data_IF_287310907739
#
_entry.id   IF_287310907739
#
_cell.length_a   1.000
_cell.length_b   1.000
_cell.length_c   1.000
_cell.angle_alpha   90.00
_cell.angle_beta   90.00
_cell.angle_gamma   90.00
#
_symmetry.space_group_name_H-M   'P 1'
#
loop_
_entity.id
_entity.type
_entity.pdbx_description
1 polymer ?
#
# COMPACT_ATOMS: atom_id res chain seq x y z
N UNK A 1 36.42 -13.05 6.75
CA UNK A 1 35.79 -12.16 5.58
C UNK A 1 34.31 -11.96 4.99
N UNK A 2 34.04 -10.59 5.24
CA UNK A 2 32.13 -10.34 4.89
C UNK A 2 32.14 -10.76 3.58
N UNK A 3 31.64 -11.12 2.47
CA UNK A 3 31.00 -10.80 1.26
C UNK A 3 29.59 -9.92 1.51
N UNK A 4 29.59 -9.04 1.16
CA UNK A 4 28.35 -8.22 0.27
C UNK A 4 28.22 -8.75 -0.47
N UNK A 5 26.94 -8.98 -0.79
CA UNK A 5 26.02 -9.19 -2.08
C UNK A 5 25.29 -7.69 -2.12
N UNK A 6 26.14 -7.09 -3.18
CA UNK A 6 25.88 -5.82 -3.50
C UNK A 6 24.96 -5.80 -4.89
N UNK A 7 23.87 -5.36 -4.67
CA UNK A 7 23.18 -5.90 -6.15
C UNK A 7 22.98 -4.14 -6.10
N UNK A 8 24.10 -3.67 -7.15
CA UNK A 8 24.22 -2.44 -7.74
C UNK A 8 22.50 -1.57 -7.66
N UNK A 9 22.13 -0.84 -6.68
CA UNK A 9 20.95 0.33 -6.81
C UNK A 9 21.49 1.08 -8.12
N UNK A 10 20.21 1.35 -8.87
CA UNK A 10 20.22 1.98 -10.14
C UNK A 10 20.33 3.12 -9.60
N UNK A 11 21.51 3.84 -9.61
CA UNK A 11 21.52 5.66 -9.27
C UNK A 11 20.38 6.85 -9.46
N UNK A 12 19.75 6.47 -10.27
CA UNK A 12 18.31 7.59 -11.03
C UNK A 12 17.47 6.98 -10.17
N UNK A 13 17.38 5.56 -9.43
CA UNK A 13 15.91 5.12 -8.83
C UNK A 13 16.03 4.98 -7.09
N UNK A 14 17.25 4.85 -6.47
CA UNK A 14 17.51 4.75 -5.60
C UNK A 14 17.10 3.24 -5.40
N UNK A 15 17.22 3.05 -3.88
CA UNK A 15 16.78 1.26 -3.38
C UNK A 15 16.73 1.48 -2.05
N UNK A 16 16.27 0.35 -1.57
CA UNK A 16 16.16 -0.22 -0.06
C UNK A 16 17.32 -0.33 -0.47
N UNK A 17 18.78 -0.57 0.86
CA UNK A 17 19.83 -1.25 0.91
C UNK A 17 19.41 -2.08 2.69
N UNK A 18 19.51 -3.25 2.80
CA UNK A 18 20.25 -4.52 3.70
C UNK A 18 20.95 -5.36 3.92
N UNK A 19 21.92 -4.02 4.85
CA UNK A 19 22.93 -5.00 5.19
C UNK A 19 23.10 -6.21 6.42
N UNK A 20 23.33 -7.03 5.94
CA UNK A 20 23.54 -7.76 7.31
C UNK A 20 24.89 -8.48 7.25
N UNK A 21 25.29 -7.62 8.73
CA UNK A 21 26.67 -8.11 8.92
C UNK A 21 26.95 -9.20 9.97
N UNK A 22 27.32 -10.25 10.18
CA UNK A 22 27.66 -11.57 11.10
C UNK A 22 28.79 -12.03 10.72
N UNK A 23 29.15 -12.84 12.39
CA UNK A 23 30.34 -13.62 12.03
C UNK A 23 29.75 -15.16 12.75
N UNK A 24 30.38 -15.95 11.54
CA UNK A 24 30.00 -16.94 11.49
C UNK A 24 28.50 -18.14 11.20
N UNK A 25 28.13 -17.54 12.83
CA UNK A 25 26.79 -18.38 12.55
C UNK A 25 25.84 -17.20 13.53
N UNK A 26 26.25 -16.57 13.64
CA UNK A 26 25.97 -15.16 14.47
C UNK A 26 25.72 -13.66 13.19
N UNK A 27 24.81 -13.74 13.25
CA UNK A 27 24.12 -12.33 12.97
C UNK A 27 24.63 -11.02 13.82
N UNK A 28 25.32 -10.15 13.85
CA UNK A 28 25.80 -9.07 14.99
C UNK A 28 24.75 -8.28 14.14
N UNK A 29 24.59 -7.75 13.66
CA UNK A 29 24.03 -6.17 13.11
C UNK A 29 23.13 -6.27 11.63
N UNK A 30 21.81 -5.77 11.64
CA UNK A 30 21.27 -5.61 10.40
C UNK A 30 20.83 -4.19 10.57
N UNK A 31 21.86 -3.33 9.27
CA UNK A 31 21.87 -1.61 8.83
C UNK A 31 20.31 -1.91 7.36
N UNK A 32 19.08 -1.21 7.79
CA UNK A 32 18.92 -0.90 6.70
C UNK A 32 18.88 0.85 5.99
N UNK A 33 19.20 0.92 4.92
CA UNK A 33 19.39 2.68 4.06
C UNK A 33 18.44 2.23 2.92
N UNK A 34 17.96 3.56 2.75
CA UNK A 34 17.06 3.99 2.12
C UNK A 34 17.67 4.98 1.25
N UNK A 35 18.17 5.03 0.29
CA UNK A 35 18.72 5.89 -1.26
C UNK A 35 17.68 6.42 -2.36
N UNK A 36 16.45 6.23 -2.40
CA UNK A 36 15.35 6.37 -2.59
C UNK A 36 15.21 8.11 -3.19
N UNK A 37 14.94 8.53 -4.13
CA UNK A 37 14.76 10.31 -4.31
C UNK A 37 14.13 10.91 -3.52
N UNK A 38 14.03 11.25 -2.19
CA UNK A 38 13.08 11.91 -1.80
C UNK A 38 12.49 13.29 -2.45
N UNK A 39 13.27 13.55 -3.23
CA UNK A 39 13.25 14.75 -4.13
C UNK A 39 12.18 14.87 -4.60
N UNK A 40 11.40 13.73 -5.16
CA UNK A 40 10.36 13.68 -5.98
C UNK A 40 9.25 14.84 -5.94
N UNK A 41 9.40 15.15 -4.35
CA UNK A 41 8.35 16.38 -4.29
C UNK A 41 8.16 17.38 -4.48
N UNK A 42 9.89 17.21 -4.53
CA UNK A 42 10.43 18.96 -5.36
C UNK A 42 10.00 19.15 -6.32
N UNK A 43 9.58 18.44 -7.17
CA UNK A 43 8.98 18.21 -8.83
C UNK A 43 7.82 18.70 -9.12
N UNK A 44 7.17 19.21 -7.77
CA UNK A 44 6.01 19.43 -7.74
C UNK A 44 5.43 21.11 -7.66
N UNK A 45 6.61 21.72 -6.85
CA UNK A 45 6.76 22.79 -6.56
C UNK A 45 6.68 24.14 -7.21
N UNK A 46 5.64 24.79 -7.17
CA UNK A 46 5.44 25.87 -8.12
C UNK A 46 4.72 25.42 -9.58
N UNK A 47 4.05 24.00 -9.38
CA UNK A 47 3.41 23.68 -10.78
C UNK A 47 1.70 23.64 -10.45
N UNK A 48 0.75 23.76 -11.76
CA UNK A 48 -0.26 23.82 -11.71
C UNK A 48 -0.40 21.95 -11.33
N UNK A 49 -1.70 22.32 -10.15
CA UNK A 49 -2.03 20.88 -9.52
C UNK A 49 -2.50 19.67 -10.90
N UNK A 50 -3.07 20.37 -11.99
CA UNK A 50 -3.60 19.13 -13.19
C UNK A 50 -2.13 18.50 -13.76
N UNK A 51 -0.87 19.09 -13.88
CA UNK A 51 0.09 18.99 -14.62
C UNK A 51 0.73 17.54 -12.91
N UNK A 52 0.92 18.12 -12.05
CA UNK A 52 0.76 17.27 -10.93
C UNK A 52 0.17 15.89 -10.91
N UNK A 53 -0.70 16.15 -11.14
CA UNK A 53 -1.62 14.71 -11.00
C UNK A 53 -1.84 13.71 -12.23
N UNK A 54 -0.91 14.51 -13.68
CA UNK A 54 -0.79 13.76 -14.74
C UNK A 54 0.18 13.05 -14.41
N UNK A 55 1.40 13.63 -13.60
CA UNK A 55 2.93 12.67 -13.36
C UNK A 55 2.07 11.72 -12.58
N UNK A 56 1.73 11.58 -11.20
CA UNK A 56 1.50 10.76 -10.58
C UNK A 56 1.55 9.11 -11.16
N UNK A 57 0.97 8.70 -12.36
CA UNK A 57 1.03 7.39 -12.66
C UNK A 57 2.33 7.05 -13.25
N UNK A 58 3.43 7.79 -13.93
CA UNK A 58 4.43 7.84 -14.29
C UNK A 58 5.48 7.59 -13.48
N UNK A 59 5.30 8.42 -12.53
CA UNK A 59 6.48 8.41 -11.61
C UNK A 59 6.44 7.58 -10.66
N UNK A 60 5.46 6.64 -10.26
CA UNK A 60 5.16 5.84 -9.09
C UNK A 60 4.46 4.68 -10.32
N UNK A 61 5.36 3.90 -10.79
CA UNK A 61 5.01 3.06 -11.83
C UNK A 61 4.19 1.74 -10.80
N UNK A 62 4.34 1.37 -9.69
CA UNK A 62 3.76 -0.13 -8.95
C UNK A 62 2.62 0.53 -8.66
N UNK A 63 2.62 1.47 -8.09
CA UNK A 63 1.03 1.96 -6.68
C UNK A 63 0.42 3.35 -7.59
N UNK A 64 0.97 3.33 -8.71
CA UNK A 64 0.45 4.45 -9.70
C UNK A 64 -0.88 5.00 -9.47
N UNK A 65 -1.97 4.01 -9.62
CA UNK A 65 -3.39 4.60 -8.99
C UNK A 65 -3.55 5.08 -7.58
N UNK A 66 -2.99 4.06 -6.99
CA UNK A 66 -3.21 4.97 -4.94
C UNK A 66 -2.26 6.47 -4.84
N UNK A 67 -1.46 6.54 -5.77
CA UNK A 67 -0.50 7.42 -5.72
C UNK A 67 -1.35 8.94 -6.46
N UNK A 68 -2.16 8.31 -7.45
CA UNK A 68 -2.97 9.50 -8.27
C UNK A 68 -4.17 9.50 -6.93
N UNK A 69 -4.67 8.39 -6.91
CA UNK A 69 -6.18 9.08 -6.04
C UNK A 69 -5.84 9.56 -4.34
N UNK A 70 -4.42 9.39 -3.87
CA UNK A 70 -4.21 9.93 -3.02
C UNK A 70 -3.48 11.58 -3.13
N UNK A 71 -3.18 11.78 -4.10
CA UNK A 71 -3.18 13.20 -4.66
C UNK A 71 -4.62 13.93 -5.09
N UNK A 72 -5.25 13.19 -5.42
CA UNK A 72 -6.22 13.83 -6.03
C UNK A 72 -7.14 14.23 -4.74
N UNK A 73 -7.15 13.53 -3.72
CA UNK A 73 -7.68 13.73 -2.60
C UNK A 73 -7.28 14.59 -1.60
N UNK A 74 -5.96 14.24 -1.42
CA UNK A 74 -5.07 15.68 -1.12
C UNK A 74 -5.46 16.92 -1.64
N UNK A 75 -5.36 16.90 -3.02
CA UNK A 75 -5.69 18.37 -3.67
C UNK A 75 -6.94 19.19 -3.20
N UNK A 76 -7.97 18.07 -3.59
CA UNK A 76 -9.48 18.36 -2.95
C UNK A 76 -9.89 18.71 -1.71
N UNK A 77 -9.39 17.88 -0.71
CA UNK A 77 -9.28 18.64 0.71
C UNK A 77 -8.72 20.07 0.82
N UNK A 78 -7.65 20.26 0.51
CA UNK A 78 -6.78 21.64 0.33
C UNK A 78 -7.35 22.89 -0.45
N UNK A 79 -8.55 22.60 -1.50
CA UNK A 79 -8.91 23.32 -2.05
C UNK A 79 -10.44 23.15 -1.72
N UNK A 80 -11.26 22.52 -0.79
CA UNK A 80 -12.57 22.68 0.11
C UNK A 80 -13.29 21.67 -1.20
N UNK A 81 -12.72 21.30 -1.68
CA UNK A 81 -13.77 19.68 -2.99
C UNK A 81 -14.39 18.76 -1.91
N UNK A 82 -15.42 18.63 -2.36
CA UNK A 82 -15.65 17.11 -1.76
C UNK A 82 -15.90 16.18 -2.56
N UNK A 83 -15.65 15.07 -2.64
CA UNK A 83 -15.96 13.87 -3.62
C UNK A 83 -17.39 13.52 -3.44
N UNK A 84 -18.16 13.24 -4.13
CA UNK A 84 -19.65 12.88 -4.30
C UNK A 84 -19.34 10.93 -3.91
N UNK A 85 -20.16 10.44 -2.92
CA UNK A 85 -20.59 9.36 -2.71
C UNK A 85 -20.04 8.35 -4.25
N UNK A 86 -20.76 8.83 -4.98
CA UNK A 86 -20.30 7.56 -6.39
C UNK A 86 -18.79 7.73 -7.00
N UNK A 87 -17.90 9.37 -6.93
CA UNK A 87 -16.37 9.00 -7.14
C UNK A 87 -15.97 8.37 -6.01
N UNK A 88 -16.13 8.77 -4.97
CA UNK A 88 -15.54 7.58 -3.56
C UNK A 88 -15.26 6.33 -4.09
N UNK A 89 -17.10 5.69 -3.86
CA UNK A 89 -16.90 4.45 -4.14
C UNK A 89 -15.94 3.74 -6.11
N UNK A 90 -16.28 4.27 -6.96
CA UNK A 90 -15.06 4.40 -7.59
C UNK A 90 -14.24 4.33 -7.36
N UNK A 91 -13.40 5.21 -6.81
CA UNK A 91 -11.64 4.94 -6.49
C UNK A 91 -11.72 4.29 -5.50
N UNK A 92 -12.44 4.26 -4.31
CA UNK A 92 -12.28 2.67 -3.49
C UNK A 92 -12.14 1.45 -3.87
N UNK A 93 -13.05 1.78 -4.71
CA UNK A 93 -12.52 0.06 -5.77
C UNK A 93 -10.86 -0.37 -6.87
N UNK A 94 -11.16 1.21 -7.20
CA UNK A 94 -9.74 1.38 -8.56
C UNK A 94 -8.72 0.88 -7.56
N UNK A 95 -8.85 1.56 -6.29
CA UNK A 95 -7.72 1.32 -4.61
C UNK A 95 -7.42 0.13 -4.50
N UNK A 96 -8.89 -0.66 -3.84
CA UNK A 96 -8.66 -2.23 -3.89
C UNK A 96 -8.46 -3.48 -5.14
N UNK A 97 -8.63 -2.69 -6.15
CA UNK A 97 -8.59 -3.46 -7.38
C UNK A 97 -6.53 -3.36 -8.03
N UNK A 98 -6.29 -2.16 -7.84
CA UNK A 98 -4.70 -2.23 -7.65
C UNK A 98 -3.75 -3.24 -6.52
N UNK A 99 -4.58 -2.75 -5.57
CA UNK A 99 -4.37 -3.76 -4.02
C UNK A 99 -4.00 -5.26 -4.80
N UNK A 100 -5.72 -5.39 -4.77
CA UNK A 100 -5.41 -7.11 -5.26
C UNK A 100 -4.33 -7.47 -6.41
N UNK A 101 -4.54 -6.84 -7.23
CA UNK A 101 -3.32 -6.80 -8.30
C UNK A 101 -2.01 -7.13 -7.98
N UNK A 102 -1.43 -6.20 -7.05
CA UNK A 102 0.16 -5.93 -6.42
C UNK A 102 0.53 -7.34 -5.70
N UNK A 103 -1.11 -7.85 -4.52
CA UNK A 103 -1.00 -8.50 -3.86
C UNK A 103 -1.03 -9.81 -4.40
N UNK A 104 -1.10 -10.38 -5.69
CA UNK A 104 -1.39 -11.65 -6.33
C UNK A 104 -0.14 -11.80 -7.28
N UNK A 105 0.28 -10.54 -7.45
CA UNK A 105 1.85 -10.29 -8.52
C UNK A 105 2.82 -11.03 -7.31
N UNK A 106 2.85 -10.34 -6.04
CA UNK A 106 3.55 -10.51 -4.88
C UNK A 106 3.36 -12.33 -4.87
N UNK A 107 2.19 -12.73 -4.28
CA UNK A 107 1.91 -14.21 -4.15
C UNK A 107 2.95 -15.24 -5.11
N UNK A 108 2.42 -14.88 -6.32
CA UNK A 108 2.57 -15.49 -7.17
C UNK A 108 4.06 -15.83 -7.61
N UNK A 109 4.92 -14.87 -7.53
CA UNK A 109 6.34 -14.88 -8.11
C UNK A 109 7.46 -15.12 -6.95
N UNK A 110 6.58 -14.50 -5.75
CA UNK A 110 7.66 -14.75 -4.35
C UNK A 110 7.26 -15.86 -3.65
N UNK A 111 5.95 -17.03 -3.87
CA UNK A 111 5.33 -17.99 -2.82
C UNK A 111 5.12 -19.09 -3.36
N UNK A 112 4.22 -18.67 -3.96
CA UNK A 112 3.38 -19.76 -5.24
C UNK A 112 3.84 -20.12 -7.08
N UNK A 113 4.93 -19.96 -7.60
CA UNK A 113 5.30 -19.78 -8.95
C UNK A 113 4.44 -20.74 -9.93
N UNK A 114 3.83 -21.59 -9.00
CA UNK A 114 2.81 -22.57 -10.36
C UNK A 114 1.43 -22.12 -10.25
N UNK A 115 1.06 -21.09 -10.15
CA UNK A 115 0.21 -19.93 -10.10
C UNK A 115 0.62 -18.99 -11.18
N UNK A 116 1.71 -19.03 -11.72
CA UNK A 116 1.99 -17.61 -12.33
C UNK A 116 1.38 -17.45 -13.75
N UNK A 117 0.78 -18.41 -14.55
CA UNK A 117 0.08 -18.34 -15.50
C UNK A 117 -1.12 -17.88 -15.52
N UNK A 118 -1.53 -17.50 -14.70
CA UNK A 118 -2.98 -17.05 -13.77
C UNK A 118 -3.13 -15.73 -13.92
N UNK A 119 -1.75 -15.36 -13.66
CA UNK A 119 -1.72 -13.93 -13.54
C UNK A 119 -2.38 -12.56 -14.04
N UNK A 120 -2.47 -13.26 -15.64
CA UNK A 120 -3.08 -12.36 -16.71
C UNK A 120 -4.69 -12.14 -16.12
N UNK A 121 -5.39 -12.98 -15.91
CA UNK A 121 -7.12 -13.02 -15.71
C UNK A 121 -7.25 -11.94 -14.51
N UNK A 122 -5.95 -11.88 -13.48
CA UNK A 122 -5.85 -10.50 -12.57
C UNK A 122 -5.72 -9.22 -13.32
N UNK A 123 -4.55 -8.98 -14.10
CA UNK A 123 -4.09 -7.82 -14.98
C UNK A 123 -5.90 -7.42 -15.46
N UNK A 124 -6.50 -8.66 -16.51
CA UNK A 124 -7.18 -8.48 -17.42
C UNK A 124 -8.64 -7.39 -16.53
N UNK A 125 -8.93 -8.03 -15.01
CA UNK A 125 -10.10 -7.91 -14.30
C UNK A 125 -9.46 -5.78 -14.02
N UNK A 126 -8.25 -6.04 -13.86
CA UNK A 126 -7.86 -5.05 -13.28
C UNK A 126 -7.46 -3.45 -14.11
N UNK A 127 -7.79 -4.34 -15.14
CA UNK A 127 -7.71 -3.08 -16.44
C UNK A 127 -9.34 -2.84 -16.96
N UNK A 128 -10.13 -3.78 -16.93
CA UNK A 128 -12.00 -3.55 -16.82
C UNK A 128 -12.17 -2.41 -15.80
N UNK A 129 -11.85 -2.77 -14.47
CA UNK A 129 -12.12 -1.73 -13.47
C UNK A 129 -11.67 -0.57 -13.97
N UNK A 130 -10.60 -0.40 -14.14
CA UNK A 130 -9.66 1.09 -15.19
C UNK A 130 -10.97 1.09 -15.66
N UNK A 131 -10.99 0.69 -17.23
CA UNK A 131 -11.91 1.44 -18.25
C UNK A 131 -13.17 1.72 -17.80
N UNK A 132 -13.77 1.57 -17.01
CA UNK A 132 -15.11 1.49 -16.06
C UNK A 132 -15.37 2.55 -15.64
N UNK A 133 -13.99 2.57 -14.53
CA UNK A 133 -13.87 4.00 -13.47
C UNK A 133 -13.41 4.87 -13.91
N UNK A 134 -12.34 5.24 -14.85
CA UNK A 134 -11.32 6.26 -15.45
C UNK A 134 -12.43 7.64 -15.10
N UNK A 135 -13.15 8.16 -15.24
CA UNK A 135 -13.95 8.89 -15.02
C UNK A 135 -13.95 9.64 -13.56
N UNK A 136 -13.68 9.10 -12.98
CA UNK A 136 -13.43 9.48 -11.49
C UNK A 136 -12.06 9.59 -10.76
N UNK A 137 -11.20 9.81 -11.95
CA UNK A 137 -9.62 10.13 -11.67
C UNK A 137 -9.31 11.82 -12.05
N UNK A 138 -10.02 12.29 -12.05
CA UNK A 138 -10.46 13.83 -12.07
C UNK A 138 -10.79 14.44 -11.18
N UNK A 139 -10.17 16.18 -11.06
CA UNK A 139 -11.11 16.54 -9.82
C UNK A 139 -12.84 16.42 -9.41
N UNK A 140 -12.86 15.94 -8.51
CA UNK A 140 -14.33 16.23 -8.24
C UNK A 140 -15.35 17.24 -8.56
N UNK A 141 -15.97 17.00 -9.43
CA UNK A 141 -17.09 17.94 -9.92
C UNK A 141 -18.97 17.57 -9.49
N UNK A 142 -19.74 18.32 -9.31
CA UNK A 142 -20.82 17.72 -8.19
C UNK A 142 -21.72 17.08 -9.91
N UNK A 143 -21.55 16.98 -11.02
CA UNK A 143 -22.07 16.54 -12.53
C UNK A 143 -21.37 14.79 -12.92
N UNK A 144 -20.29 14.36 -11.92
CA UNK A 144 -19.61 13.34 -12.35
C UNK A 144 -20.20 12.32 -11.78
N UNK A 145 -20.48 11.32 -12.78
CA UNK A 145 -20.73 9.99 -12.65
C UNK A 145 -21.69 9.82 -11.43
N UNK A 146 -22.48 10.09 -11.54
CA UNK A 146 -23.72 9.54 -10.35
C UNK A 146 -24.56 8.16 -11.38
N UNK A 147 -25.21 8.79 -12.81
CA UNK A 147 -25.87 7.22 -12.79
C UNK A 147 -25.14 6.22 -13.83
N UNK A 148 -25.52 5.40 -12.81
CA UNK A 148 -24.86 3.74 -13.85
C UNK A 148 -23.51 3.20 -12.77
N UNK A 149 -22.73 4.10 -11.80
CA UNK A 149 -21.65 3.40 -10.74
C UNK A 149 -21.89 2.50 -10.15
N UNK A 150 -23.22 2.30 -9.38
CA UNK A 150 -23.10 1.10 -9.02
C UNK A 150 -23.71 -0.25 -10.00
N UNK A 151 -24.19 -0.34 -10.64
CA UNK A 151 -24.78 -1.61 -11.53
C UNK A 151 -23.04 -1.82 -12.35
N UNK A 152 -22.35 -1.08 -12.73
CA UNK A 152 -21.10 -1.45 -12.77
C UNK A 152 -19.95 -2.33 -11.82
N UNK A 153 -20.16 -1.44 -10.70
CA UNK A 153 -19.56 -2.08 -9.50
C UNK A 153 -20.24 -3.27 -9.32
N UNK A 154 -21.17 -3.78 -8.97
CA UNK A 154 -21.48 -5.33 -8.92
C UNK A 154 -21.35 -5.98 -9.74
N UNK A 155 -21.16 -5.38 -11.18
CA UNK A 155 -21.15 -6.45 -12.39
C UNK A 155 -19.33 -6.82 -12.13
N UNK A 156 -18.47 -5.99 -11.68
CA UNK A 156 -16.90 -6.33 -11.64
C UNK A 156 -16.84 -6.93 -10.33
N UNK A 157 -17.76 -6.51 -9.30
CA UNK A 157 -17.34 -7.35 -8.43
C UNK A 157 -18.02 -9.46 -8.06
N UNK A 158 -19.06 -9.19 -9.15
CA UNK A 158 -19.53 -10.76 -9.89
C UNK A 158 -18.46 -11.51 -10.51
N UNK A 159 -17.29 -11.16 -11.05
CA UNK A 159 -16.61 -11.10 -12.55
C UNK A 159 -15.35 -11.82 -11.50
N UNK A 160 -15.03 -11.09 -10.32
CA UNK A 160 -13.75 -11.04 -9.32
C UNK A 160 -13.93 -12.33 -8.75
N UNK A 161 -14.60 -13.08 -8.53
CA UNK A 161 -15.18 -14.70 -7.93
C UNK A 161 -14.68 -15.48 -8.23
N UNK A 162 -14.70 -15.54 -10.07
CA UNK A 162 -13.98 -16.26 -11.14
C UNK A 162 -12.68 -16.04 -11.17
N UNK A 163 -12.06 -14.37 -10.97
CA UNK A 163 -10.89 -14.79 -11.21
C UNK A 163 -9.68 -15.07 -9.85
N UNK A 164 -10.47 -14.62 -8.82
CA UNK A 164 -9.90 -15.36 -6.96
C UNK A 164 -9.68 -16.58 -7.26
N UNK A 165 -10.94 -17.63 -7.41
CA UNK A 165 -11.60 -18.83 -7.35
C UNK A 165 -10.33 -20.03 -8.00
N UNK A 166 -9.87 -19.88 -9.30
CA UNK A 166 -8.81 -20.49 -9.53
C UNK A 166 -7.58 -20.31 -9.69
N UNK A 167 -7.22 -18.96 -8.83
CA UNK A 167 -5.89 -19.24 -8.42
C UNK A 167 -4.93 -19.69 -6.84
N UNK A 168 -6.12 -19.59 -6.32
CA UNK A 168 -5.84 -20.26 -4.93
C UNK A 168 -6.94 -21.84 -4.38
N UNK A 169 -5.99 -22.44 -3.96
CA UNK A 169 -6.72 -24.17 -3.67
C UNK A 169 -7.52 -23.10 -2.22
N UNK A 170 -9.12 -23.70 -2.17
CA UNK A 170 -9.87 -23.65 -1.22
C UNK A 170 -9.04 -24.12 -0.04
N UNK A 171 -8.61 -22.98 0.78
CA UNK A 171 -7.86 -23.61 2.19
C UNK A 171 -9.26 -22.91 2.88
N UNK A 172 -9.25 -24.09 4.27
CA UNK A 172 -9.83 -24.01 5.33
C UNK A 172 -8.97 -23.35 6.24
N UNK A 173 -9.75 -22.38 7.11
CA UNK A 173 -9.11 -22.04 8.46
C UNK A 173 -7.76 -22.89 8.83
N UNK A 174 -6.81 -22.37 9.34
CA UNK A 174 -5.33 -23.64 9.65
C UNK A 174 -5.70 -24.66 8.51
N UNK A 175 -5.13 -24.42 7.31
CA UNK A 175 -4.60 -25.23 5.90
C UNK A 175 -2.96 -24.66 6.71
N UNK A 176 -1.86 -26.00 5.86
CA UNK A 176 -0.50 -25.53 6.26
C UNK A 176 -0.45 -24.49 4.89
N UNK A 177 0.86 -23.85 4.86
CA UNK A 177 1.49 -23.26 3.50
C UNK A 177 1.56 -23.85 2.65
N UNK A 178 2.02 -25.14 2.43
CA UNK A 178 1.63 -26.18 1.31
C UNK A 178 0.25 -26.22 0.66
N UNK A 179 -0.61 -26.25 1.62
CA UNK A 179 -1.77 -26.15 1.14
C UNK A 179 -2.56 -24.80 0.69
N UNK A 180 -1.78 -24.47 1.22
CA UNK A 180 -1.73 -22.47 0.29
C UNK A 180 -1.43 -22.37 -0.66
N UNK A 181 -0.71 -23.17 -1.14
CA UNK A 181 0.14 -23.34 -2.46
C UNK A 181 2.21 -22.72 -2.72
N UNK A 182 2.09 -22.38 -1.55
CA UNK A 182 3.24 -22.48 -0.87
C UNK A 182 4.75 -23.17 -1.21
N UNK A 183 5.33 -23.01 -1.98
CA UNK A 183 6.63 -23.74 -2.76
C UNK A 183 7.54 -24.67 -1.72
N UNK A 184 7.37 -25.84 -1.84
CA UNK A 184 8.44 -26.64 -0.99
C UNK A 184 9.25 -26.22 -0.17
N UNK A 185 10.66 -25.48 -1.04
CA UNK A 185 11.51 -25.17 -0.68
C UNK A 185 11.28 -23.52 0.41
N UNK A 186 10.09 -23.38 0.37
CA UNK A 186 9.88 -21.94 1.10
C UNK A 186 9.07 -22.40 2.64
N UNK A 187 8.75 -23.57 2.19
CA UNK A 187 8.31 -24.02 3.71
C UNK A 187 9.12 -25.19 4.57
N UNK A 188 9.89 -25.49 3.72
CA UNK A 188 11.19 -25.96 4.10
C UNK A 188 12.45 -25.09 4.82
N UNK A 189 12.19 -23.71 4.45
CA UNK A 189 13.35 -22.61 5.18
C UNK A 189 12.39 -21.97 5.99
N UNK A 190 11.00 -21.54 5.97
CA UNK A 190 10.07 -21.42 7.03
C UNK A 190 10.35 -21.98 8.55
N UNK A 191 10.07 -23.45 7.98
CA UNK A 191 10.09 -24.48 9.21
C UNK A 191 11.59 -24.25 9.82
N UNK A 192 12.50 -24.42 8.99
CA UNK A 192 13.91 -24.25 9.41
C UNK A 192 13.99 -22.81 10.63
N UNK A 193 13.46 -21.94 9.84
CA UNK A 193 13.96 -20.51 10.42
C UNK A 193 12.88 -19.93 11.62
N UNK A 194 11.35 -21.59 12.11
CA UNK A 194 10.69 -21.39 13.16
C UNK A 194 11.45 -21.69 14.29
N UNK A 195 12.61 -22.57 14.37
CA UNK A 195 13.47 -22.91 15.47
C UNK A 195 14.06 -21.68 16.44
N UNK A 196 13.91 -20.51 15.62
CA UNK A 196 15.02 -19.58 16.21
C UNK A 196 13.64 -18.25 16.85
N UNK A 197 13.63 -17.92 18.30
CA UNK A 197 13.08 -17.31 18.82
C UNK A 197 12.64 -15.76 17.88
N UNK A 198 11.96 -15.21 16.97
CA UNK A 198 11.63 -14.13 16.16
C UNK A 198 11.36 -13.23 17.48
N UNK A 199 12.22 -11.59 17.09
CA UNK A 199 11.53 -10.29 18.26
C UNK A 199 10.76 -9.80 17.92
N UNK A 200 10.25 -8.84 18.22
CA UNK A 200 9.03 -8.60 19.24
C UNK A 200 8.25 -8.17 17.90
N UNK A 201 7.07 -8.25 18.31
CA UNK A 201 5.97 -8.01 16.96
C UNK A 201 6.46 -6.19 16.90
N UNK A 202 6.36 -5.76 15.82
CA UNK A 202 6.30 -4.72 15.41
C UNK A 202 5.14 -3.70 15.76
N UNK A 203 5.15 -2.71 16.18
CA UNK A 203 3.85 -1.79 16.30
C UNK A 203 3.50 -1.55 15.18
N UNK A 204 1.51 -1.91 14.61
CA UNK A 204 1.12 -1.62 13.65
C UNK A 204 0.47 -0.22 13.30
N UNK A 205 0.40 0.19 12.08
CA UNK A 205 0.21 1.23 11.66
C UNK A 205 -1.62 1.01 11.13
N UNK A 206 -2.48 1.42 11.34
CA UNK A 206 -4.22 1.22 10.94
C UNK A 206 -4.38 2.89 10.57
N UNK A 207 -5.73 2.45 9.30
CA UNK A 207 -6.46 3.73 9.39
C UNK A 207 -7.14 4.77 10.40
N UNK A 208 -6.95 4.10 11.52
CA UNK A 208 -7.95 4.79 12.94
C UNK A 208 -6.50 5.60 13.56
N UNK A 209 -5.51 5.64 13.14
CA UNK A 209 -4.08 6.12 13.72
C UNK A 209 -3.37 7.20 12.81
N UNK A 210 -4.41 7.23 12.00
CA UNK A 210 -3.83 8.03 10.79
C UNK A 210 -4.61 9.95 10.68
N UNK A 211 -5.32 10.21 11.83
CA UNK A 211 -5.52 11.52 12.15
C UNK A 211 -4.47 11.83 13.20
N UNK A 212 -4.23 11.40 13.58
CA UNK A 212 -2.82 11.50 14.71
C UNK A 212 -1.89 11.80 14.28
N UNK A 213 -1.62 10.96 12.97
CA UNK A 213 0.02 10.80 11.92
C UNK A 213 -0.51 12.74 11.19
N UNK A 214 -1.50 12.42 11.21
CA UNK A 214 -1.67 13.57 9.84
C UNK A 214 -1.75 15.06 10.81
N UNK A 215 -2.18 15.66 12.19
CA UNK A 215 -2.25 16.54 13.08
C UNK A 215 -0.24 16.28 13.62
N UNK A 216 0.47 15.48 13.61
CA UNK A 216 1.54 15.13 14.05
C UNK A 216 2.67 16.39 13.03
N UNK A 217 2.58 15.59 11.49
CA UNK A 217 2.64 15.85 10.67
C UNK A 217 2.38 17.68 10.27
N UNK A 218 1.18 18.36 10.68
CA UNK A 218 1.13 19.49 10.47
C UNK A 218 1.54 20.34 11.68
N UNK A 219 1.68 19.85 12.70
CA UNK A 219 2.26 20.48 13.68
C UNK A 219 3.63 20.73 13.48
N UNK A 220 4.65 20.03 12.83
CA UNK A 220 6.26 19.73 12.24
C UNK A 220 6.57 21.44 11.14
N UNK A 221 7.84 21.91 11.84
CA UNK A 221 8.46 22.96 10.52
C UNK A 221 8.80 22.16 9.32
N UNK A 222 9.16 22.64 8.86
CA UNK A 222 9.77 22.17 7.20
C UNK A 222 10.27 20.70 7.09
N UNK A 223 11.28 21.26 7.75
CA UNK A 223 12.93 20.59 8.15
C UNK A 223 12.38 19.17 8.89
N UNK A 224 11.78 18.98 10.24
CA UNK A 224 11.31 18.21 10.94
C UNK A 224 10.49 17.42 9.92
N UNK A 225 9.03 18.21 9.43
CA UNK A 225 8.33 17.54 8.73
C UNK A 225 9.18 16.48 7.28
N UNK A 226 9.95 16.74 6.57
CA UNK A 226 11.00 16.29 5.75
C UNK A 226 11.53 15.09 6.49
N UNK A 227 12.24 15.54 7.72
CA UNK A 227 13.09 14.01 8.18
C UNK A 227 11.93 13.10 9.02
N UNK A 228 10.50 13.47 9.13
CA UNK A 228 9.26 12.58 9.88
C UNK A 228 8.88 11.67 8.14
N UNK A 229 8.99 12.17 7.29
CA UNK A 229 8.48 11.66 6.26
C UNK A 229 9.39 10.61 5.62
N UNK A 230 10.90 10.80 5.94
CA UNK A 230 12.05 9.64 5.66
C UNK A 230 11.94 8.32 6.82
N UNK A 231 11.24 8.59 7.92
CA UNK A 231 11.50 8.02 9.51
C UNK A 231 10.31 8.36 9.92
N UNK A 232 9.15 7.68 9.56
CA UNK A 232 7.69 8.00 10.37
C UNK A 232 8.24 7.33 11.79
N UNK A 233 7.08 7.52 12.75
CA UNK A 233 7.08 7.23 13.66
C UNK A 233 5.32 7.59 14.25
N UNK A 234 5.32 6.57 14.95
CA UNK A 234 3.57 6.84 15.84
C UNK A 234 3.86 6.97 17.22
N UNK A 235 3.53 8.26 17.85
CA UNK A 235 4.91 8.55 19.47
C UNK A 235 6.03 7.98 19.96
N UNK A 236 6.31 8.38 18.47
CA UNK A 236 8.02 8.03 18.90
C UNK A 236 8.75 6.17 18.22
N UNK A 237 7.83 5.77 18.11
CA UNK A 237 7.55 4.06 17.78
C UNK A 237 7.56 3.87 16.48
N UNK A 238 8.60 3.16 15.79
CA UNK A 238 8.43 3.09 14.06
C UNK A 238 6.84 1.96 14.12
N UNK A 239 6.61 1.87 13.23
CA UNK A 239 5.10 0.94 13.03
C UNK A 239 5.30 -0.19 11.86
N UNK A 240 4.81 -0.94 11.36
CA UNK A 240 4.61 -2.12 10.12
C UNK A 240 3.19 -1.47 9.69
N UNK A 241 2.86 -1.80 8.22
CA UNK A 241 1.49 -1.51 7.84
C UNK A 241 1.88 -2.35 6.71
N UNK A 242 0.20 -2.50 6.26
CA UNK A 242 0.01 -4.05 5.46
C UNK A 242 -0.85 -4.68 5.84
N UNK A 243 -0.99 -5.52 4.39
CA UNK A 243 -1.64 -6.80 5.16
C UNK A 243 -1.91 -7.40 6.80
N UNK A 244 -0.83 -7.39 6.96
CA UNK A 244 -1.25 -8.05 8.61
C UNK A 244 -1.43 -6.56 9.34
N UNK A 245 -1.04 -5.70 9.22
CA UNK A 245 -1.23 -4.50 10.39
C UNK A 245 -2.79 -4.20 10.06
N UNK A 246 -3.41 -4.30 8.85
CA UNK A 246 -5.09 -4.55 8.56
C UNK A 246 -5.68 -5.42 9.12
N UNK A 247 -5.35 -6.18 9.51
CA UNK A 247 -6.46 -7.43 9.73
C UNK A 247 -6.06 -7.37 11.57
N UNK A 248 -5.39 -6.73 12.14
CA UNK A 248 -5.00 -6.20 13.77
C UNK A 248 -5.18 -8.09 14.12
N UNK A 249 -4.35 -8.97 13.84
CA UNK A 249 -4.38 -9.72 14.46
C UNK A 249 -3.38 -10.28 15.14
N UNK A 250 -3.35 -10.71 16.37
CA UNK A 250 -2.52 -11.24 17.26
C UNK A 250 -1.22 -11.61 16.86
N UNK A 251 -0.30 -11.51 16.64
CA UNK A 251 0.81 -12.60 17.06
C UNK A 251 1.17 -13.71 17.08
N UNK A 252 0.16 -14.91 16.92
CA UNK A 252 0.44 -15.91 17.43
C UNK A 252 1.39 -16.80 16.55
N UNK A 253 2.80 -17.08 16.81
CA UNK A 253 3.93 -18.26 16.35
C UNK A 253 4.57 -17.27 15.36
N UNK A 254 4.86 -17.67 14.52
CA UNK A 254 6.16 -17.30 13.39
C UNK A 254 5.57 -15.94 12.55
N UNK A 255 6.14 -15.02 12.82
CA UNK A 255 5.90 -13.92 12.55
C UNK A 255 5.77 -13.62 10.45
N UNK A 256 6.76 -14.04 10.13
CA UNK A 256 6.78 -14.45 8.44
C UNK A 256 5.42 -15.27 8.00
N UNK A 257 5.17 -16.16 8.94
CA UNK A 257 4.31 -16.97 8.43
C UNK A 257 2.69 -15.94 8.51
N UNK A 258 2.85 -15.36 9.71
CA UNK A 258 1.76 -14.92 10.15
C UNK A 258 1.35 -13.36 8.92
N UNK A 259 2.65 -13.14 8.23
CA UNK A 259 2.50 -11.95 7.55
C UNK A 259 1.92 -12.84 5.87
N UNK A 260 2.38 -13.71 5.46
CA UNK A 260 1.86 -14.69 4.49
C UNK A 260 0.62 -14.82 5.05
N UNK A 261 0.39 -15.97 5.57
CA UNK A 261 -1.75 -15.70 5.66
C UNK A 261 -2.30 -14.67 5.83
N UNK A 262 -1.78 -13.46 6.79
CA UNK A 262 -2.59 -12.18 6.08
C UNK A 262 -2.75 -11.82 4.76
N UNK A 263 -1.46 -11.89 3.60
CA UNK A 263 -1.60 -11.77 2.16
C UNK A 263 -2.70 -12.56 1.77
N UNK A 264 -1.97 -14.15 1.90
CA UNK A 264 -3.44 -14.98 1.31
C UNK A 264 -4.72 -14.39 1.96
N UNK A 265 -4.71 -14.18 2.83
CA UNK A 265 -6.65 -14.09 3.20
C UNK A 265 -7.14 -13.01 2.87
N UNK A 266 -6.10 -11.48 2.54
CA UNK A 266 -6.92 -10.36 1.94
C UNK A 266 -7.19 -10.89 0.28
N UNK A 267 -6.28 -12.07 -0.24
CA UNK A 267 -6.63 -12.25 -1.65
C UNK A 267 -7.90 -13.69 -1.87
N UNK A 268 -7.65 -14.02 -0.63
CA UNK A 268 -8.88 -15.26 -0.66
C UNK A 268 -10.28 -14.63 -0.49
N UNK A 269 -10.21 -13.52 0.54
CA UNK A 269 -11.43 -13.05 0.66
C UNK A 269 -11.97 -11.71 0.19
N UNK A 270 -11.04 -11.13 -1.14
CA UNK A 270 -11.21 -10.12 -2.07
C UNK A 270 -12.36 -10.27 -2.83
N UNK A 271 -13.19 -11.13 -3.29
CA UNK A 271 -15.02 -11.04 -3.87
C UNK A 271 -15.91 -10.60 -2.76
N UNK A 272 -15.41 -11.44 -1.62
CA UNK A 272 -16.38 -11.43 -0.72
C UNK A 272 -16.50 -9.56 -0.12
N UNK A 273 -15.50 -9.18 0.15
CA UNK A 273 -15.31 -8.05 0.94
C UNK A 273 -15.84 -6.80 -0.21
N UNK A 274 -15.00 -7.09 -1.77
CA UNK A 274 -15.63 -6.39 -2.54
C UNK A 274 -16.88 -6.02 -2.39
N UNK A 275 -17.47 -7.19 -2.49
CA UNK A 275 -19.15 -7.18 -2.57
C UNK A 275 -19.78 -6.40 -0.80
N UNK A 276 -19.55 -7.03 0.17
CA UNK A 276 -19.57 -6.14 1.22
C UNK A 276 -19.71 -4.85 1.24
N UNK A 277 -18.79 -4.41 0.45
CA UNK A 277 -18.23 -2.69 0.62
C UNK A 277 -18.88 -1.80 -0.07
N UNK A 278 -19.38 -2.67 -1.53
CA UNK A 278 -20.17 -2.01 -2.22
C UNK A 278 -22.33 -1.86 -1.98
N UNK A 279 -22.21 -3.05 -1.03
CA UNK A 279 -23.31 -2.92 -0.11
C UNK A 279 -23.81 -2.15 0.78
N UNK A 280 -22.63 -2.20 1.48
CA UNK A 280 -22.84 -1.56 3.02
C UNK A 280 -22.50 0.32 2.36
N UNK A 281 -21.94 0.26 1.35
CA UNK A 281 -21.64 1.59 0.87
C UNK A 281 -20.17 2.38 2.02
N UNK A 282 -19.75 1.13 2.75
CA UNK A 282 -18.49 1.57 3.18
C UNK A 282 -17.48 1.21 2.90
N UNK A 283 -16.34 1.60 2.82
CA UNK A 283 -14.78 1.64 2.11
C UNK A 283 -14.12 2.10 2.93
N UNK A 284 -13.81 0.88 3.47
CA UNK A 284 -12.73 1.13 4.86
C UNK A 284 -11.33 1.43 4.48
N UNK A 285 -10.77 2.05 2.69
CA UNK A 285 -9.92 2.18 2.83
C UNK A 285 -9.41 3.58 2.49
N UNK A 286 -10.22 4.36 3.19
CA UNK A 286 -9.87 5.90 3.58
C UNK A 286 -10.68 6.73 4.49
N UNK A 287 -10.37 7.21 5.51
CA UNK A 287 -10.76 8.09 6.15
C UNK A 287 -10.38 9.97 5.68
N UNK A 288 -11.35 10.11 6.44
CA UNK A 288 -11.50 11.64 6.71
C UNK A 288 -10.37 12.01 7.25
N UNK A 289 -9.35 12.59 7.12
CA UNK A 289 -8.19 12.99 7.86
C UNK A 289 -8.74 14.29 9.26
N UNK A 290 -9.59 14.93 8.71
CA UNK A 290 -10.08 16.39 9.60
C UNK A 290 -9.17 17.64 9.20
N UNK A 291 -7.92 17.14 8.46
CA UNK A 291 -7.06 18.25 8.52
C UNK A 291 -7.13 18.49 6.69
N UNK A 292 -6.90 19.92 6.62
CA UNK A 292 -6.89 20.60 5.35
C UNK A 292 -6.33 20.10 4.93
N UNK A 293 -6.02 19.52 3.16
CA UNK A 293 -5.03 19.41 2.11
C UNK A 293 -4.00 17.67 2.70
N UNK A 294 -4.86 16.88 3.26
CA UNK A 294 -4.34 15.77 3.71
C UNK A 294 -5.47 14.69 2.98
N UNK A 295 -4.39 13.82 2.68
CA UNK A 295 -5.33 11.73 2.26
C UNK A 295 -4.40 10.94 3.16
N UNK A 296 -5.02 10.07 3.16
CA UNK A 296 -4.89 8.13 3.49
C UNK A 296 -5.53 7.21 2.92
N UNK A 297 -4.68 6.69 2.08
CA UNK A 297 -5.27 5.56 1.09
C UNK A 297 -4.21 3.73 1.93
N UNK A 298 -5.27 3.01 1.92
CA UNK A 298 -4.66 1.78 2.14
C UNK A 298 -4.28 1.22 0.37
N UNK A 299 -2.87 0.95 0.58
CA UNK A 299 -2.13 0.31 -0.51
C UNK A 299 -2.13 -1.37 -0.38
N UNK A 300 -1.72 -2.11 -1.87
CA UNK A 300 -1.05 -3.65 -1.19
C UNK A 300 -0.33 -3.84 -0.51
N UNK A 301 0.86 -2.68 -0.52
CA UNK A 301 1.82 -2.61 0.53
C UNK A 301 1.53 -1.93 1.72
N UNK A 302 0.36 -1.32 1.93
CA UNK A 302 -0.02 -0.29 3.52
C UNK A 302 -0.26 1.03 3.12
N UNK A 303 -0.33 1.77 4.35
CA UNK A 303 -0.74 2.57 4.58
C UNK A 303 0.17 4.00 3.55
N UNK A 304 -0.54 4.50 2.62
CA UNK A 304 0.09 5.34 2.01
C UNK A 304 -0.78 7.23 2.39
N UNK A 305 -0.02 8.24 2.24
CA UNK A 305 -0.35 9.31 2.82
C UNK A 305 0.22 10.65 2.16
N UNK A 306 -0.77 11.12 1.55
CA UNK A 306 -0.60 12.54 0.60
C UNK A 306 -0.80 13.83 1.96
N UNK A 307 0.10 15.33 1.56
CA UNK A 307 -0.15 15.90 2.20
C UNK A 307 0.50 17.26 1.18
N UNK A 308 -0.78 18.15 1.06
CA UNK A 308 -0.53 19.37 -0.47
C UNK A 308 -0.44 20.60 0.21
N UNK A 309 0.04 21.72 0.25
CA UNK A 309 -0.45 23.20 0.16
C UNK A 309 -0.67 23.59 -1.11
N UNK A 310 -1.82 24.06 -1.41
CA UNK A 310 -1.68 24.98 -2.43
C UNK A 310 -1.65 26.86 -2.28
N UNK A 311 -1.09 27.76 -3.03
CA UNK A 311 -1.04 29.31 -2.93
C UNK A 311 -2.34 29.48 -3.72
N UNK A 312 -1.83 31.24 -3.79
CA UNK A 312 -3.40 31.48 -4.37
C UNK A 312 -3.61 31.30 -5.41
N UNK A 313 -2.66 30.94 -6.40
CA UNK A 313 -3.07 30.75 -7.57
C UNK A 313 -3.62 29.44 -8.18
N UNK A 314 -3.73 28.52 -6.70
CA UNK A 314 -4.02 26.77 -7.24
C UNK A 314 -2.80 26.35 -7.55
N UNK A 315 -1.51 26.68 -7.05
CA UNK A 315 -0.04 25.91 -7.85
C UNK A 315 -0.04 24.83 -6.61
N UNK A 316 0.76 23.91 -6.43
CA UNK A 316 1.53 22.90 -5.41
C UNK A 316 2.77 24.07 -4.56
N UNK A 317 2.56 24.77 -3.90
CA UNK A 317 3.01 25.42 -2.90
C UNK A 317 4.40 24.18 -2.03
N UNK A 318 3.78 23.33 -1.35
CA UNK A 318 4.20 22.11 -0.76
C UNK A 318 4.09 21.11 -0.85
N UNK A 319 4.56 19.71 -0.88
CA UNK A 319 4.22 19.04 -1.23
C UNK A 319 4.69 17.72 -0.11
N UNK A 320 3.79 16.65 0.06
CA UNK A 320 4.57 15.72 1.20
C UNK A 320 4.24 14.07 1.40
N UNK A 321 4.83 13.41 0.45
CA UNK A 321 4.28 11.90 0.90
C UNK A 321 5.07 10.91 1.73
N UNK A 322 4.30 10.16 2.28
CA UNK A 322 4.94 9.03 3.43
C UNK A 322 4.40 7.79 2.64
N UNK A 323 5.53 6.99 2.22
CA UNK A 323 4.71 5.90 1.73
C UNK A 323 4.71 4.88 2.24
N UNK A 324 4.17 3.17 2.41
CA UNK A 324 4.48 2.41 2.83
C UNK A 324 5.98 1.52 3.32
N UNK A 325 6.70 2.28 2.12
CA UNK A 325 7.86 1.86 2.17
C UNK A 325 8.95 2.25 3.47
N UNK A 326 8.61 3.82 3.49
CA UNK A 326 9.53 4.42 4.69
C UNK A 326 8.73 3.75 6.03
N UNK A 327 8.07 3.17 6.25
CA UNK A 327 7.34 2.95 7.65
C UNK A 327 7.54 0.90 7.34
N UNK A 328 7.74 0.31 6.81
CA UNK A 328 8.22 -1.16 6.91
C UNK A 328 9.81 -1.59 6.68
N UNK A 329 10.82 -0.20 6.12
CA UNK A 329 11.92 -0.85 6.08
C UNK A 329 12.66 0.58 7.06
N UNK A 330 11.59 0.90 7.81
CA UNK A 330 12.27 1.72 9.08
C UNK A 330 13.77 1.22 9.53
N UNK A 331 14.95 2.27 9.75
CA UNK A 331 15.99 1.59 10.16
C UNK A 331 16.15 0.80 11.54
N UNK A 332 14.96 1.50 12.44
CA UNK A 332 14.86 0.94 13.70
C UNK A 332 13.16 -0.21 13.67
N UNK A 333 12.83 -0.42 12.61
CA UNK A 333 11.61 -1.06 12.45
C UNK A 333 11.61 -2.67 12.35
N UNK A 334 10.36 -3.22 11.78
CA UNK A 334 10.07 -4.63 12.09
C UNK A 334 10.84 -5.22 10.81
N UNK A 335 12.21 -4.94 10.30
CA UNK A 335 12.77 -5.72 9.68
C UNK A 335 14.60 -5.61 10.15
N UNK A 336 14.56 -5.23 11.48
CA UNK A 336 15.74 -4.96 12.00
C UNK A 336 15.90 -6.11 13.14
#
# INVERSE_FOLDING_TARGET
GSKAHNTAANPLTGGIQVTVCYNRDHIKAVEISNTRPFAVTRLFREKPVDRVLAMMPSLFYICGMGQLIAALRAVESAAGITETSAIKQARDTLLFAESLREQVFSWVTNWAPQHKSRMSHVVDWFNQCRKQLDWSLTLASATTGEAGCRPALEQLARQLEDVVKPLLPASREGASLATMGVSAGVCQLLKACGEYPLGLAAKTLNLSESQQLMATLAALNAAEAEQFCHQPTISGVPAETGSWARQNIEARGFLIESRLRSLYREITTAPMRLRSTIRQQQFSQTEGTGVRGCSVVETARGTLLHKVALDNRNQVAKYQIIAPTEWNFHPQGSLK
#
